data_IF_398870053787
#
_entry.id   IF_398870053787
#
_cell.length_a   1.000
_cell.length_b   1.000
_cell.length_c   1.000
_cell.angle_alpha   90.00
_cell.angle_beta   90.00
_cell.angle_gamma   90.00
#
_symmetry.space_group_name_H-M   'P 1'
#
loop_
_entity.id
_entity.type
_entity.pdbx_description
1 polymer ?
#
# COMPACT_ATOMS: atom_id res chain seq x y z
N UNK A 1 12.73 8.07 16.45
CA UNK A 1 12.81 8.29 15.49
C UNK A 1 10.94 7.22 15.10
N UNK A 2 10.21 8.35 13.99
CA UNK A 2 8.61 7.51 13.99
C UNK A 2 9.48 6.65 12.66
N UNK A 3 9.38 5.17 12.44
CA UNK A 3 9.71 4.40 11.36
C UNK A 3 8.81 4.84 10.04
N UNK A 4 9.68 4.92 9.63
CA UNK A 4 9.49 5.64 8.10
C UNK A 4 9.82 4.28 6.94
N UNK A 5 9.43 2.88 7.29
CA UNK A 5 9.19 1.77 6.74
C UNK A 5 7.74 1.87 6.66
N UNK A 6 7.55 2.09 5.61
CA UNK A 6 6.11 1.79 4.84
C UNK A 6 5.10 0.56 5.12
N UNK A 7 6.29 -0.72 5.26
CA UNK A 7 5.79 -2.28 5.45
C UNK A 7 5.47 -1.86 6.63
N UNK A 8 6.19 -1.39 7.76
CA UNK A 8 5.88 -1.68 8.98
C UNK A 8 4.59 -0.35 10.18
N UNK A 9 4.64 0.77 8.68
CA UNK A 9 3.41 1.37 8.98
C UNK A 9 1.98 0.46 8.87
N UNK A 10 2.71 0.02 7.73
CA UNK A 10 0.80 -0.75 6.85
C UNK A 10 0.77 -1.97 8.08
N UNK A 11 1.66 -2.61 8.79
CA UNK A 11 1.08 -3.73 9.58
C UNK A 11 0.83 -3.21 10.65
N UNK A 12 1.21 -1.91 11.80
CA UNK A 12 0.28 -1.31 12.75
C UNK A 12 -0.92 -1.10 12.86
N UNK A 13 -1.04 -0.38 11.07
CA UNK A 13 -2.66 0.01 10.72
C UNK A 13 -3.30 -1.40 10.42
N UNK A 14 -3.03 -2.61 10.12
CA UNK A 14 -3.40 -4.13 10.39
C UNK A 14 -3.70 -4.65 11.31
N UNK A 15 -2.88 -4.45 12.53
CA UNK A 15 -3.17 -4.53 14.23
C UNK A 15 -4.37 -4.27 14.46
N UNK A 16 -4.49 -2.58 14.31
CA UNK A 16 -4.89 -1.83 14.34
C UNK A 16 -7.11 -2.03 14.46
N UNK A 17 -7.04 -2.36 13.20
CA UNK A 17 -7.71 -3.19 12.35
C UNK A 17 -8.54 -3.87 12.86
N UNK A 18 -7.63 -4.84 13.48
CA UNK A 18 -7.82 -6.36 13.74
C UNK A 18 -8.43 -6.04 15.55
N UNK A 19 -7.63 -5.03 16.25
CA UNK A 19 -8.14 -4.96 17.69
C UNK A 19 -9.02 -4.15 17.51
N UNK A 20 -9.92 -3.35 16.30
CA UNK A 20 -11.26 -2.71 16.59
C UNK A 20 -12.20 -3.73 16.14
N UNK A 21 -11.91 -4.85 15.95
CA UNK A 21 -13.06 -6.26 15.49
C UNK A 21 -13.30 -6.02 13.77
N UNK A 22 -12.35 -5.07 13.05
CA UNK A 22 -12.53 -5.37 11.86
C UNK A 22 -12.21 -5.82 10.94
N UNK A 23 -12.32 -7.46 11.42
CA UNK A 23 -11.08 -8.52 10.78
C UNK A 23 -11.20 -8.76 9.34
N UNK A 24 -12.45 -8.19 8.78
CA UNK A 24 -12.47 -8.41 7.36
C UNK A 24 -11.27 -7.34 6.59
N UNK A 25 -11.57 -6.24 7.06
CA UNK A 25 -10.42 -5.09 6.56
C UNK A 25 -8.92 -5.50 6.80
N UNK A 26 -8.92 -5.83 8.16
CA UNK A 26 -7.78 -6.86 8.63
C UNK A 26 -6.79 -7.21 7.75
N UNK A 27 -7.60 -8.12 7.18
CA UNK A 27 -7.16 -9.25 6.26
C UNK A 27 -7.08 -8.85 5.33
N UNK A 28 -7.65 -7.66 4.41
CA UNK A 28 -7.80 -7.04 2.87
C UNK A 28 -5.98 -6.09 3.09
N UNK A 29 -6.05 -5.76 4.51
CA UNK A 29 -4.56 -4.89 4.35
C UNK A 29 -3.45 -5.66 4.79
N UNK A 30 -3.80 -7.45 5.52
CA UNK A 30 -2.74 -7.77 5.56
C UNK A 30 -1.97 -8.36 4.62
N UNK A 31 -3.16 -9.00 3.56
CA UNK A 31 -3.20 -9.66 2.15
C UNK A 31 -2.24 -8.33 0.94
N UNK A 32 -2.55 -7.23 1.07
CA UNK A 32 -2.04 -5.91 0.63
C UNK A 32 -0.78 -5.47 0.97
N UNK A 33 -0.18 -5.81 2.41
CA UNK A 33 0.73 -5.50 2.74
C UNK A 33 1.89 -6.87 2.20
N UNK A 34 1.70 -7.81 2.45
CA UNK A 34 2.33 -8.96 1.45
C UNK A 34 2.56 -8.95 0.17
N UNK A 35 1.90 -8.79 -0.75
CA UNK A 35 1.52 -8.31 -1.59
C UNK A 35 2.77 -7.38 -2.43
N UNK A 36 2.62 -5.82 -1.47
CA UNK A 36 3.73 -5.00 -1.27
C UNK A 36 4.94 -5.17 -1.30
N UNK A 37 5.05 -6.06 0.06
CA UNK A 37 6.31 -6.14 0.62
C UNK A 37 6.95 -7.21 -0.57
N UNK A 38 6.80 -7.92 -1.24
CA UNK A 38 7.10 -9.02 -1.97
C UNK A 38 7.28 -8.06 -3.30
N UNK A 39 6.63 -7.23 -3.51
CA UNK A 39 6.98 -6.65 -4.88
C UNK A 39 8.11 -5.63 -4.60
N UNK A 40 8.40 -4.78 -3.42
CA UNK A 40 9.45 -4.65 -3.13
C UNK A 40 10.75 -5.24 -2.71
N UNK A 41 10.83 -5.93 -2.26
CA UNK A 41 12.04 -7.06 -2.37
C UNK A 41 12.19 -7.63 -3.66
N UNK A 42 11.30 -8.07 -4.45
CA UNK A 42 11.54 -8.53 -5.99
C UNK A 42 11.85 -7.65 -6.73
N UNK A 43 11.85 -5.95 -6.95
CA UNK A 43 12.12 -5.38 -7.65
C UNK A 43 13.32 -4.23 -7.03
N UNK A 44 13.95 -4.62 -5.83
CA UNK A 44 14.79 -3.97 -5.62
C UNK A 44 14.86 -2.04 -4.81
N UNK A 45 13.09 -2.01 -4.52
CA UNK A 45 12.50 -1.09 -4.29
C UNK A 45 13.01 -0.38 -2.96
N UNK A 46 13.10 0.83 -2.56
CA UNK A 46 12.94 1.22 -0.88
C UNK A 46 11.83 0.71 -0.56
N UNK A 47 11.38 0.25 0.66
CA UNK A 47 10.24 0.11 1.30
C UNK A 47 10.16 1.65 2.43
N UNK A 48 10.68 2.34 2.08
CA UNK A 48 10.38 3.90 2.77
C UNK A 48 9.12 4.45 2.49
N UNK A 49 8.32 5.06 3.06
CA UNK A 49 7.38 6.08 2.97
C UNK A 49 6.96 7.39 1.59
N UNK A 50 8.65 7.92 2.45
CA UNK A 50 9.33 8.56 0.99
C UNK A 50 9.39 8.19 -0.17
N UNK A 51 9.64 7.03 -0.71
CA UNK A 51 9.80 6.76 -1.97
C UNK A 51 8.55 5.67 -2.71
N UNK A 52 7.44 5.75 -1.84
CA UNK A 52 5.98 5.64 -2.75
C UNK A 52 6.06 6.78 -3.70
N UNK A 53 6.46 6.58 -5.04
CA UNK A 53 6.21 7.64 -5.82
C UNK A 53 5.16 7.43 -6.83
N UNK A 54 4.28 7.84 -7.75
CA UNK A 54 3.71 7.62 -9.07
C UNK A 54 4.18 6.16 -9.47
N UNK A 55 5.53 6.24 -10.09
CA UNK A 55 6.27 5.47 -10.85
C UNK A 55 5.89 3.91 -9.90
N UNK A 56 6.30 3.62 -8.66
CA UNK A 56 6.47 2.73 -7.66
C UNK A 56 4.70 2.06 -7.75
N UNK A 57 3.93 2.98 -7.95
CA UNK A 57 2.76 2.51 -7.52
C UNK A 57 2.33 1.85 -8.99
N UNK A 58 2.11 2.26 -10.27
CA UNK A 58 2.50 1.69 -11.52
C UNK A 58 3.19 0.78 -11.90
N UNK A 59 4.31 0.62 -11.25
CA UNK A 59 5.01 -0.51 -11.11
C UNK A 59 4.45 -2.03 -10.76
N UNK A 60 3.49 -1.53 -9.51
CA UNK A 60 3.01 -2.60 -8.53
C UNK A 60 1.89 -3.00 -9.50
N UNK A 61 0.75 -2.00 -9.76
CA UNK A 61 0.07 -2.28 -10.57
C UNK A 61 0.44 -3.51 -11.51
N UNK A 62 1.21 -3.35 -12.54
CA UNK A 62 2.03 -4.20 -13.40
C UNK A 62 2.23 -5.27 -12.63
N UNK A 63 3.00 -5.49 -11.69
CA UNK A 63 3.23 -6.48 -10.61
C UNK A 63 1.97 -7.47 -10.31
N UNK A 64 1.20 -6.94 -9.85
CA UNK A 64 -0.47 -7.74 -9.55
C UNK A 64 -1.24 -8.03 -10.70
N UNK A 65 -1.14 -7.22 -11.57
CA UNK A 65 -1.73 -8.03 -13.09
C UNK A 65 -0.53 -9.07 -13.58
N UNK A 66 0.58 -9.10 -13.50
CA UNK A 66 1.49 -9.79 -13.89
C UNK A 66 0.98 -11.56 -13.24
N UNK A 67 0.48 -11.27 -12.03
CA UNK A 67 0.13 -12.52 -10.82
C UNK A 67 -1.33 -13.21 -11.28
N UNK A 68 -1.81 -13.02 -12.41
CA UNK A 68 -3.05 -13.29 -12.97
C UNK A 68 -4.08 -13.33 -11.99
N UNK A 69 -4.45 -12.47 -11.14
CA UNK A 69 -5.24 -11.69 -10.30
C UNK A 69 -6.62 -11.49 -11.30
N UNK A 70 -7.95 -11.42 -10.27
CA UNK A 70 -8.62 -10.98 -11.18
C UNK A 70 -8.85 -9.63 -10.93
N UNK A 71 -9.15 -8.80 -11.59
CA UNK A 71 -9.28 -7.34 -11.84
C UNK A 71 -10.01 -6.13 -10.53
N UNK A 72 -11.04 -7.15 -9.81
CA UNK A 72 -11.45 -6.68 -8.72
C UNK A 72 -10.68 -7.05 -7.37
N UNK A 73 -10.05 -7.97 -7.56
CA UNK A 73 -8.63 -8.06 -6.41
C UNK A 73 -7.32 -7.06 -6.76
N UNK A 74 -6.83 -7.11 -8.41
CA UNK A 74 -6.23 -5.24 -7.70
C UNK A 74 -6.89 -4.47 -7.57
N UNK A 75 -8.06 -3.79 -7.90
CA UNK A 75 -9.05 -2.87 -7.51
C UNK A 75 -8.73 -2.95 -6.14
N UNK A 76 -9.05 -3.96 -5.17
CA UNK A 76 -9.29 -4.06 -4.42
C UNK A 76 -8.15 -3.81 -3.39
N UNK A 77 -6.77 -4.08 -3.82
CA UNK A 77 -5.83 -4.19 -3.28
C UNK A 77 -4.96 -2.51 -3.70
N UNK A 78 -5.17 -1.74 -4.57
CA UNK A 78 -4.58 -0.44 -4.66
C UNK A 78 -5.40 0.56 -3.86
N UNK A 79 -6.62 0.36 -3.76
CA UNK A 79 -7.99 0.96 -3.29
C UNK A 79 -7.21 0.87 -1.46
N UNK A 80 -6.80 0.09 -0.75
CA UNK A 80 -6.25 -0.60 0.11
C UNK A 80 -5.15 0.20 0.45
N UNK A 81 -4.14 0.30 -0.52
CA UNK A 81 -2.35 0.24 -0.56
C UNK A 81 -2.49 2.08 -0.48
N UNK A 82 -3.35 2.65 -1.18
CA UNK A 82 -3.71 3.79 -1.39
C UNK A 82 -4.10 4.68 0.03
N UNK A 83 -5.17 3.74 0.82
CA UNK A 83 -5.63 4.15 2.49
C UNK A 83 -5.22 3.89 3.22
N UNK A 84 -4.11 3.23 3.04
CA UNK A 84 -2.56 2.73 3.93
C UNK A 84 -1.83 3.46 3.95
N UNK A 85 -1.55 4.26 3.01
CA UNK A 85 -0.42 5.39 2.22
C UNK A 85 -1.07 6.74 2.86
N UNK A 86 -2.66 7.32 2.83
CA UNK A 86 -2.71 8.30 2.84
C UNK A 86 -2.90 8.56 4.31
N UNK A 87 -2.73 7.60 5.54
CA UNK A 87 -3.20 7.05 6.78
C UNK A 87 -1.62 7.40 7.44
N UNK A 88 -0.49 6.41 6.57
CA UNK A 88 0.50 6.62 7.17
C UNK A 88 1.38 8.09 6.97
N UNK A 89 0.96 9.07 5.74
CA UNK A 89 0.94 10.29 5.46
C UNK A 89 1.07 11.55 6.51
N UNK A 90 -0.33 11.03 6.99
CA UNK A 90 -1.32 11.97 8.13
C UNK A 90 -0.09 11.95 9.55
N UNK A 91 0.17 10.70 9.78
CA UNK A 91 1.28 10.78 11.02
C UNK A 91 2.83 11.61 10.51
N UNK A 92 3.08 12.17 8.99
CA UNK A 92 3.87 12.40 9.16
C UNK A 92 4.28 14.26 9.12
N UNK A 93 5.52 14.62 10.10
CA UNK A 93 5.43 16.19 10.17
C UNK A 93 6.63 16.35 8.63
N UNK A 94 6.30 17.12 7.64
CA UNK A 94 6.97 17.13 6.10
C UNK A 94 6.24 16.22 5.54
N UNK A 95 5.06 16.38 4.92
CA UNK A 95 3.96 15.37 4.29
C UNK A 95 4.63 15.66 2.92
N UNK A 96 4.98 14.23 2.15
CA UNK A 96 5.15 14.16 0.90
C UNK A 96 4.70 14.72 -0.28
N UNK A 97 5.54 15.76 -0.67
CA UNK A 97 4.57 16.28 -1.79
C UNK A 97 4.06 15.56 -2.87
N UNK A 98 4.61 14.41 -2.76
CA UNK A 98 4.08 13.59 -4.04
C UNK A 98 2.75 13.04 -3.83
N UNK A 99 2.06 12.93 -5.02
CA UNK A 99 0.63 12.05 -5.22
C UNK A 99 0.35 10.81 -5.60
N UNK A 100 0.99 9.79 -5.08
CA UNK A 100 1.43 8.69 -5.73
C UNK A 100 -0.04 8.01 -6.53
N UNK A 101 -1.08 8.53 -5.81
CA UNK A 101 -2.41 7.74 -6.40
C UNK A 101 -3.19 8.83 -7.19
N UNK A 102 -2.79 9.87 -7.62
CA UNK A 102 -3.50 11.20 -8.80
C UNK A 102 -3.30 11.04 -9.83
N UNK A 103 -4.18 11.23 -10.43
CA UNK A 103 -4.72 10.34 -11.89
C UNK A 103 -5.35 9.40 -11.91
N UNK A 104 -5.15 8.37 -11.00
CA UNK A 104 -5.33 6.78 -11.21
C UNK A 104 -6.80 6.40 -11.00
N UNK A 105 -7.12 6.18 -12.25
CA UNK A 105 -8.79 5.25 -12.17
C UNK A 105 -8.34 3.78 -11.72
N UNK A 106 -9.19 3.30 -11.45
CA UNK A 106 -9.82 2.18 -11.01
C UNK A 106 -10.35 1.21 -12.44
N UNK A 107 -9.71 0.18 -12.48
CA UNK A 107 -10.01 -0.69 -13.32
C UNK A 107 -11.17 -1.19 -13.73
N UNK A 108 -11.94 -1.12 -14.87
CA UNK A 108 -13.08 -1.81 -15.07
C UNK A 108 -13.12 -2.88 -15.96
#
# INVERSE_FOLDING_TARGET
MRNKDFCILMLEQEKQKRSNGDESTADLYRATRNHFATFVRERGKSGLLGDVTQDVVQEFIRYLKGKKLRVNSVNSYISNLRAMYNRACRGWKGRPEERPFEGMQLQR
#
